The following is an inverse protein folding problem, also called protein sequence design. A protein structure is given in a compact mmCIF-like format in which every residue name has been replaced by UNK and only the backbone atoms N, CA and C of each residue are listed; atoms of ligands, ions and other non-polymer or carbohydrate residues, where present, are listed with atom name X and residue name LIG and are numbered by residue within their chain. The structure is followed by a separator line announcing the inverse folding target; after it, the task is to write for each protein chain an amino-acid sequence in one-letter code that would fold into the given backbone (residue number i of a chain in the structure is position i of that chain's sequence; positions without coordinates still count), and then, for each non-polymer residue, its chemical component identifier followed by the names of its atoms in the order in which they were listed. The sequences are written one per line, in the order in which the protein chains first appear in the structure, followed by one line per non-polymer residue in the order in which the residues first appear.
data_IF_951433489374
#
_entry.id   IF_951433489374
#
_cell.length_a   1.000
_cell.length_b   1.000
_cell.length_c   1.000
_cell.angle_alpha   90.00
_cell.angle_beta   90.00
_cell.angle_gamma   90.00
#
_symmetry.space_group_name_H-M   'P 1'
#
loop_
_entity.id
_entity.type
_entity.pdbx_description
1 polymer ?
#
# COMPACT_ATOMS: atom_id res chain seq x y z
N UNK A 1 -23.66 23.67 -7.25
CA UNK A 1 -22.55 24.94 -7.83
C UNK A 1 -21.04 24.13 -7.83
N UNK A 2 -20.15 23.79 -8.63
CA UNK A 2 -19.03 23.62 -8.94
C UNK A 2 -18.49 22.60 -8.07
N UNK A 3 -18.12 21.38 -8.78
CA UNK A 3 -16.93 19.81 -8.72
C UNK A 3 -15.85 20.71 -9.50
N UNK A 4 -14.69 20.74 -8.48
CA UNK A 4 -13.33 21.03 -8.76
C UNK A 4 -12.75 19.40 -9.23
N UNK A 5 -12.86 19.40 -10.13
CA UNK A 5 -11.90 18.16 -10.68
C UNK A 5 -10.73 18.53 -10.23
N UNK A 6 -9.63 18.02 -9.69
CA UNK A 6 -8.42 17.78 -9.43
C UNK A 6 -7.67 18.58 -10.11
N UNK A 7 -7.05 19.59 -10.40
CA UNK A 7 -6.37 19.67 -11.06
C UNK A 7 -4.73 18.77 -11.37
N UNK A 8 -4.68 18.86 -13.39
CA UNK A 8 -3.75 17.44 -13.68
C UNK A 8 -2.89 17.45 -13.44
N UNK A 9 -2.13 18.68 -12.61
CA UNK A 9 -0.78 18.27 -12.05
C UNK A 9 -0.75 17.61 -10.68
N UNK A 10 -1.71 17.80 -9.99
CA UNK A 10 -2.10 16.93 -8.57
C UNK A 10 -2.57 15.99 -8.52
N UNK A 11 -3.22 15.09 -9.28
CA UNK A 11 -3.37 14.27 -9.89
C UNK A 11 -2.27 13.13 -10.27
N UNK A 12 -1.47 13.77 -11.47
CA UNK A 12 0.01 13.32 -11.70
C UNK A 12 1.19 12.97 -10.51
N UNK A 13 1.21 13.82 -9.89
CA UNK A 13 2.06 14.05 -8.21
C UNK A 13 1.29 12.61 -7.68
N UNK A 14 0.20 12.59 -7.09
CA UNK A 14 -0.46 11.45 -6.26
C UNK A 14 -0.50 9.86 -7.06
N UNK A 15 -0.36 9.92 -8.69
CA UNK A 15 -0.16 8.74 -9.40
C UNK A 15 1.00 8.43 -9.25
N UNK A 16 1.79 9.33 -9.49
CA UNK A 16 3.84 9.10 -9.19
C UNK A 16 4.12 8.40 -7.57
N UNK A 17 3.58 9.27 -6.89
CA UNK A 17 3.45 9.00 -5.37
C UNK A 17 3.15 7.58 -4.87
N UNK A 18 1.91 7.44 -5.62
CA UNK A 18 1.25 5.74 -5.26
C UNK A 18 2.15 5.01 -5.93
N UNK A 19 3.40 4.86 -7.29
CA UNK A 19 3.76 3.96 -7.86
C UNK A 19 5.21 4.06 -7.10
N UNK A 20 5.78 4.78 -6.76
CA UNK A 20 7.06 4.81 -5.63
C UNK A 20 6.76 4.08 -4.56
N UNK A 21 5.53 3.92 -3.85
CA UNK A 21 5.18 2.87 -2.43
C UNK A 21 5.00 1.83 -2.80
N UNK A 22 4.52 1.61 -3.94
CA UNK A 22 4.17 0.26 -4.58
C UNK A 22 5.47 -0.27 -4.60
N UNK A 23 6.26 0.03 -5.39
CA UNK A 23 7.70 -0.39 -5.65
C UNK A 23 8.68 -0.51 -4.04
N UNK A 24 8.51 0.50 -4.07
CA UNK A 24 9.17 0.18 -2.22
C UNK A 24 8.41 -0.39 -1.70
N UNK A 25 7.47 -0.87 -1.73
CA UNK A 25 6.51 -1.81 -0.50
C UNK A 25 7.40 -3.19 -1.11
N UNK A 26 7.51 -3.37 -2.58
CA UNK A 26 7.74 -5.07 -2.86
C UNK A 26 9.16 -5.41 -2.92
N UNK A 27 9.88 -4.33 -2.59
CA UNK A 27 11.28 -4.59 -2.83
C UNK A 27 11.73 -4.73 -1.25
N UNK A 28 11.19 -3.85 -0.50
CA UNK A 28 11.50 -4.66 0.89
C UNK A 28 10.56 -5.40 1.51
N UNK A 29 9.60 -6.15 0.89
CA UNK A 29 9.33 -7.61 1.04
C UNK A 29 9.77 -8.54 0.08
N UNK A 30 11.08 -7.88 -1.03
CA UNK A 30 11.65 -9.19 -1.42
C UNK A 30 13.15 -9.03 -0.75
N UNK A 31 14.10 -7.77 -0.15
CA UNK A 31 14.87 -7.89 0.15
C UNK A 31 15.60 -7.93 1.65
N UNK A 32 14.18 -7.85 2.21
CA UNK A 32 13.78 -7.47 4.03
C UNK A 32 14.54 -5.88 4.07
N UNK A 33 14.74 -5.60 5.55
CA UNK A 33 14.59 -3.40 5.52
C UNK A 33 15.84 -3.44 5.28
N UNK A 34 17.10 -4.12 5.74
CA UNK A 34 18.16 -4.06 5.85
C UNK A 34 18.76 -3.98 4.12
N UNK A 35 18.35 -5.11 3.25
CA UNK A 35 19.04 -5.24 1.99
C UNK A 35 18.16 -4.07 1.04
N UNK A 36 17.25 -3.78 1.33
CA UNK A 36 16.42 -3.16 0.23
C UNK A 36 17.61 -1.33 0.54
N UNK A 37 17.51 -0.79 -0.90
CA UNK A 37 18.18 0.13 -1.23
C UNK A 37 17.59 1.19 -2.29
N UNK A 38 17.51 2.43 -1.36
CA UNK A 38 16.74 3.92 -1.98
C UNK A 38 17.35 4.01 -3.63
N UNK A 39 18.29 3.93 -3.92
CA UNK A 39 18.76 3.82 -5.37
C UNK A 39 17.74 3.03 -6.01
N UNK A 40 17.88 1.65 -6.07
CA UNK A 40 17.24 0.36 -6.93
C UNK A 40 15.71 1.05 -6.50
N UNK A 41 14.87 1.72 -5.89
CA UNK A 41 13.34 1.55 -5.57
C UNK A 41 13.60 2.80 -6.30
N UNK A 42 14.61 4.04 -6.53
CA UNK A 42 14.17 5.02 -7.30
C UNK A 42 14.42 4.78 -8.75
N UNK A 43 15.12 3.84 -9.58
CA UNK A 43 15.37 3.01 -10.28
C UNK A 43 14.06 1.99 -10.79
N UNK A 44 13.73 1.52 -9.89
CA UNK A 44 12.66 0.93 -10.52
C UNK A 44 11.26 0.96 -10.56
N UNK A 45 10.91 2.65 -9.83
CA UNK A 45 9.92 3.57 -9.57
C UNK A 45 9.99 4.22 -10.66
N UNK A 46 11.28 4.25 -11.68
CA UNK A 46 11.59 5.62 -12.62
C UNK A 46 11.12 6.96 -11.76
N UNK A 47 11.88 7.16 -10.95
CA UNK A 47 12.47 8.61 -10.32
C UNK A 47 13.71 8.62 -10.21
N UNK A 48 13.78 9.53 -9.45
CA UNK A 48 15.39 9.94 -8.81
C UNK A 48 15.40 9.40 -7.32
N UNK A 49 17.16 9.32 -6.57
CA UNK A 49 17.14 9.19 -5.36
C UNK A 49 16.93 10.46 -4.86
N UNK A 50 16.99 11.77 -5.37
CA UNK A 50 16.83 13.03 -5.11
C UNK A 50 15.46 13.11 -4.64
N UNK A 51 14.60 12.95 -5.27
CA UNK A 51 12.99 12.74 -5.71
C UNK A 51 12.49 11.96 -4.33
N UNK A 52 12.77 10.71 -4.14
CA UNK A 52 12.55 9.80 -3.32
C UNK A 52 13.14 10.82 -1.27
N UNK A 53 14.28 11.11 -1.64
CA UNK A 53 14.84 11.85 -0.35
C UNK A 53 13.77 12.92 0.08
N UNK A 54 13.64 13.79 -0.91
CA UNK A 54 12.56 14.90 -0.72
C UNK A 54 11.22 14.99 -0.47
N UNK A 55 10.47 13.58 -1.02
CA UNK A 55 9.32 13.62 -0.80
C UNK A 55 8.62 12.34 0.09
N UNK A 56 9.93 11.63 0.51
CA UNK A 56 9.73 10.63 1.47
C UNK A 56 10.85 10.19 2.69
N UNK A 57 11.44 11.17 2.91
CA UNK A 57 12.62 11.45 3.76
C UNK A 57 13.80 10.30 3.40
N UNK A 58 14.18 9.95 4.55
CA UNK A 58 14.71 8.16 4.52
C UNK A 58 14.09 7.31 3.83
N UNK A 59 14.95 6.11 4.09
CA UNK A 59 14.82 4.44 4.09
C UNK A 59 13.64 4.22 5.10
N UNK A 60 13.87 4.61 6.50
CA UNK A 60 12.67 4.51 7.70
C UNK A 60 11.38 4.72 6.95
N UNK A 61 11.69 6.53 6.79
CA UNK A 61 10.42 7.02 6.36
C UNK A 61 9.27 5.82 5.35
N UNK A 62 10.18 5.88 4.08
CA UNK A 62 9.48 5.45 3.07
C UNK A 62 8.99 3.61 3.39
N UNK A 63 9.82 3.13 4.25
CA UNK A 63 9.39 1.88 4.76
C UNK A 63 7.76 2.10 5.52
N UNK A 64 8.03 3.06 6.44
CA UNK A 64 6.53 3.24 7.42
C UNK A 64 5.44 3.80 6.13
N UNK A 65 5.93 4.58 5.38
CA UNK A 65 4.73 5.30 3.92
C UNK A 65 4.70 4.10 3.10
N UNK A 66 5.44 3.40 3.17
CA UNK A 66 4.60 1.97 1.97
C UNK A 66 3.68 1.23 2.57
N UNK A 67 4.15 0.74 4.04
CA UNK A 67 3.46 0.22 5.08
C UNK A 67 2.08 0.54 5.10
N UNK A 68 2.03 1.77 5.74
CA UNK A 68 0.71 3.04 6.12
C UNK A 68 -0.13 2.95 4.68
N UNK A 69 0.48 3.04 3.45
CA UNK A 69 -0.42 2.72 1.99
C UNK A 69 -0.62 1.39 1.74
N UNK A 70 -0.22 0.53 2.09
CA UNK A 70 -0.80 -0.93 1.70
C UNK A 70 -1.91 -1.01 2.87
N UNK A 71 -2.06 -0.78 4.21
CA UNK A 71 -2.93 -0.76 5.27
C UNK A 71 -4.20 -0.09 4.50
N UNK A 72 -4.03 1.31 3.99
CA UNK A 72 -4.86 2.30 4.25
C UNK A 72 -5.40 1.72 2.82
N UNK A 73 -4.81 1.05 1.02
CA UNK A 73 -5.55 -0.02 0.47
C UNK A 73 -6.43 -0.85 0.95
N UNK A 74 -6.06 -1.83 1.69
CA UNK A 74 -6.99 -2.70 2.41
C UNK A 74 -8.00 -2.47 3.16
N UNK A 75 -7.66 -1.56 3.94
CA UNK A 75 -9.02 -1.06 4.86
C UNK A 75 -10.24 -0.33 3.32
N UNK A 76 -9.33 0.51 2.48
CA UNK A 76 -10.91 0.65 1.71
C UNK A 76 -11.21 -0.12 0.89
N UNK A 77 -10.50 -1.25 0.18
CA UNK A 77 -11.02 -2.49 -0.43
C UNK A 77 -11.92 -3.48 0.50
N UNK A 78 -11.02 -3.47 1.74
CA UNK A 78 -12.50 -4.62 2.87
C UNK A 78 -13.06 -3.89 3.67
N UNK A 79 -13.72 -2.45 4.11
CA UNK A 79 -14.27 -2.07 4.09
C UNK A 79 -15.80 -2.71 3.93
N UNK A 80 -16.73 -2.14 5.04
CA UNK A 80 -18.16 -3.09 5.11
C UNK A 80 -18.59 -2.61 3.33
N UNK A 81 -19.35 -3.56 3.25
CA UNK A 81 -20.29 -2.84 1.83
C UNK A 81 -22.06 -2.63 2.55
N UNK A 82 -22.42 -1.79 1.83
CA UNK A 82 -24.23 -1.50 2.18
C UNK A 82 -24.62 -2.58 2.26
N UNK A 83 -25.54 -2.76 3.29
CA UNK A 83 -25.99 -4.27 3.53
C UNK A 83 -25.40 -5.05 4.31
N UNK A 84 -23.67 -5.10 4.51
CA UNK A 84 -22.96 -5.84 5.53
C UNK A 84 -23.73 -5.91 6.54
N UNK A 85 -24.07 -4.97 7.63
CA UNK A 85 -24.74 -4.55 8.85
C UNK A 85 -26.19 -5.49 9.03
N UNK A 86 -27.32 -5.57 8.12
CA UNK A 86 -28.20 -6.03 7.67
C UNK A 86 -28.51 -7.85 7.79
N UNK A 87 -27.15 -8.16 7.63
CA UNK A 87 -27.18 -9.44 7.59
C UNK A 87 -26.76 -10.01 8.86
N UNK A 88 -27.20 -11.38 9.46
CA UNK A 88 -27.33 -12.04 10.61
C UNK A 88 -25.08 -12.16 10.27
N UNK A 89 -24.66 -11.85 11.76
CA UNK A 89 -23.49 -11.76 11.90
C UNK A 89 -22.49 -12.66 11.42
N UNK A 90 -23.13 -14.37 11.37
CA UNK A 90 -22.37 -15.30 10.61
C UNK A 90 -22.37 -15.48 8.59
N UNK A 91 -23.59 -14.70 7.98
CA UNK A 91 -23.14 -14.59 7.05
C UNK A 91 -22.29 -13.28 6.87
N UNK A 92 -22.81 -12.01 7.32
CA UNK A 92 -21.65 -11.03 7.37
C UNK A 92 -20.03 -11.40 7.16
N UNK A 93 -19.62 -12.56 8.22
CA UNK A 93 -18.33 -12.38 8.53
C UNK A 93 -17.99 -13.67 7.20
N UNK A 94 -18.56 -14.16 6.91
CA UNK A 94 -18.45 -15.50 5.42
C UNK A 94 -18.62 -14.52 4.32
N UNK A 95 -19.26 -13.42 3.98
CA UNK A 95 -18.62 -11.94 3.06
C UNK A 95 -17.47 -11.45 3.13
N UNK A 96 -17.46 -11.15 4.63
CA UNK A 96 -15.76 -10.90 4.39
C UNK A 96 -14.97 -11.75 4.38
N UNK A 97 -14.66 -12.73 4.73
CA UNK A 97 -13.87 -13.47 4.61
C UNK A 97 -13.13 -13.92 3.12
N UNK A 98 -14.72 -14.07 2.14
CA UNK A 98 -14.48 -14.08 0.92
C UNK A 98 -13.94 -13.01 0.40
N UNK A 99 -14.38 -11.56 0.98
CA UNK A 99 -13.43 -10.48 0.31
C UNK A 99 -12.22 -10.12 0.94
N UNK A 100 -11.81 -10.96 1.93
CA UNK A 100 -10.26 -11.01 2.34
C UNK A 100 -9.58 -11.41 1.39
N UNK A 101 -10.34 -12.96 1.76
CA UNK A 101 -9.10 -14.01 0.56
C UNK A 101 -9.26 -13.67 -0.65
N UNK A 102 -9.79 -13.37 -1.22
CA UNK A 102 -10.31 -12.67 -2.88
C UNK A 102 -9.02 -11.25 -3.09
N UNK A 103 -8.68 -10.59 -1.48
CA UNK A 103 -7.79 -9.57 -1.37
C UNK A 103 -6.44 -10.19 -1.32
N UNK A 104 -5.85 -10.95 -0.85
CA UNK A 104 -4.85 -12.10 -0.30
C UNK A 104 -4.48 -12.46 -1.84
N UNK A 105 -5.37 -13.08 -2.40
CA UNK A 105 -4.91 -13.44 -3.93
C UNK A 105 -4.70 -12.52 -5.05
N UNK A 106 -5.02 -11.11 -4.68
CA UNK A 106 -4.38 -10.07 -5.63
C UNK A 106 -3.49 -9.32 -4.90
N UNK A 107 -3.05 -9.56 -3.83
CA UNK A 107 -2.15 -8.70 -3.07
C UNK A 107 -1.04 -9.67 -2.18
N UNK A 108 -0.40 -10.80 -2.95
CA UNK A 108 0.88 -11.66 -1.83
C UNK A 108 1.15 -10.63 -1.23
N UNK A 109 1.95 -9.42 -1.42
CA UNK A 109 2.46 -8.94 -0.72
C UNK A 109 2.00 -8.32 0.73
N UNK A 110 0.78 -8.27 0.83
CA UNK A 110 0.01 -8.35 2.14
C UNK A 110 0.70 -9.34 2.94
N UNK A 111 0.58 -10.64 2.70
CA UNK A 111 0.53 -11.76 3.04
C UNK A 111 2.31 -11.56 4.04
N UNK A 112 3.15 -11.13 2.97
CA UNK A 112 4.57 -11.20 3.39
C UNK A 112 5.28 -10.26 4.20
N UNK A 113 4.35 -8.89 4.35
CA UNK A 113 4.54 -8.31 5.28
C UNK A 113 4.27 -8.49 6.72
N UNK A 114 3.27 -8.58 6.97
CA UNK A 114 2.71 -9.96 8.34
C UNK A 114 3.84 -10.31 8.39
N UNK A 115 3.92 -11.50 7.75
CA UNK A 115 5.28 -12.51 8.40
C UNK A 115 6.07 -12.15 8.59
N UNK A 116 6.59 -10.86 7.92
CA UNK A 116 8.14 -10.39 8.13
C UNK A 116 8.36 -9.70 9.38
N UNK A 117 7.30 -8.83 9.90
CA UNK A 117 6.94 -8.25 11.04
C UNK A 117 6.99 -9.23 12.26
N UNK A 118 6.32 -10.50 12.33
CA UNK A 118 6.21 -11.02 13.16
C UNK A 118 8.38 -11.87 13.28
N UNK A 119 8.72 -11.76 12.57
CA UNK A 119 9.97 -11.73 12.81
C UNK A 119 11.26 -11.27 12.86
N UNK A 120 11.12 -9.90 13.52
CA UNK A 120 11.59 -8.53 13.62
C UNK A 120 11.03 -7.80 15.03
N UNK A 121 10.78 -9.26 16.02
CA UNK A 121 9.89 -8.55 16.88
C UNK A 121 10.18 -9.14 18.03
#
# INVERSE_FOLDING_TARGET
MASVAKRPTQARAAKTRARILKVALKIFVECGFEGANIRQIAAAADSTHSMITDHFGGKEELWKQAVAQMFATAREELKPLPGDMDLPPREAFRRHVRRYIRYCARHPEHRLVVHRLSDHY
#
